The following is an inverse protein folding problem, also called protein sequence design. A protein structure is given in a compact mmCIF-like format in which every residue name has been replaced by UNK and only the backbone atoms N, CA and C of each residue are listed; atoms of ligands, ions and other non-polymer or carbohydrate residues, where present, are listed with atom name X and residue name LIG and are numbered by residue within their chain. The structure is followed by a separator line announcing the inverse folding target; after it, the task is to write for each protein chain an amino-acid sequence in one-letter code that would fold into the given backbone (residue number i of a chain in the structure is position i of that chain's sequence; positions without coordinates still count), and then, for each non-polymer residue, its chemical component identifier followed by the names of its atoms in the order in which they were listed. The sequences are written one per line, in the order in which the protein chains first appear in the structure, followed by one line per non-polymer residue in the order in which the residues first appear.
data_IF_854488262465
#
_entry.id   IF_854488262465
#
_cell.length_a   1.000
_cell.length_b   1.000
_cell.length_c   1.000
_cell.angle_alpha   90.00
_cell.angle_beta   90.00
_cell.angle_gamma   90.00
#
_symmetry.space_group_name_H-M   'P 1'
#
loop_
_entity.id
_entity.type
_entity.pdbx_description
1 polymer ?
#
# COMPACT_ATOMS: atom_id res chain seq x y z
N UNK A 1 -7.52 20.64 3.14
CA UNK A 1 -7.36 20.06 2.18
C UNK A 1 -8.45 19.42 1.55
N UNK A 2 -8.26 19.22 0.04
CA UNK A 2 -9.44 19.13 -0.83
C UNK A 2 -10.00 17.39 -0.15
N UNK A 3 -11.17 17.19 -0.11
CA UNK A 3 -11.78 15.90 0.10
C UNK A 3 -11.67 14.79 -0.74
N UNK A 4 -11.33 15.17 -1.81
CA UNK A 4 -11.18 14.27 -3.12
C UNK A 4 -10.11 13.12 -2.83
N UNK A 5 -11.01 11.77 -3.61
CA UNK A 5 -10.13 10.57 -3.50
C UNK A 5 -8.82 10.86 -4.59
N UNK A 6 -7.57 10.55 -3.92
CA UNK A 6 -6.55 10.39 -4.70
C UNK A 6 -6.79 8.92 -5.71
N UNK A 7 -7.15 7.92 -5.00
CA UNK A 7 -7.46 6.64 -5.62
C UNK A 7 -9.24 6.79 -5.83
N UNK A 8 -9.71 6.35 -6.33
CA UNK A 8 -11.30 5.96 -6.04
C UNK A 8 -11.37 4.90 -7.34
N UNK A 9 -12.00 3.90 -6.94
CA UNK A 9 -12.66 2.76 -7.43
C UNK A 9 -13.92 2.38 -7.10
N UNK A 10 -15.12 1.71 -8.21
CA UNK A 10 -16.36 1.81 -8.31
C UNK A 10 -16.74 0.77 -8.52
N UNK A 11 -17.20 -0.29 -7.96
CA UNK A 11 -17.89 -1.16 -8.39
C UNK A 11 -17.22 -2.09 -9.34
N UNK A 12 -15.96 -2.16 -8.86
CA UNK A 12 -14.79 -3.60 -9.29
C UNK A 12 -15.31 -4.46 -8.72
N UNK A 13 -15.35 -5.34 -10.48
CA UNK A 13 -15.70 -6.88 -9.98
C UNK A 13 -14.52 -7.75 -10.78
N UNK A 14 -13.81 -8.84 -10.14
CA UNK A 14 -13.10 -10.16 -10.68
C UNK A 14 -13.34 -10.85 -10.31
N UNK A 15 -13.37 -12.35 -11.59
CA UNK A 15 -13.27 -13.76 -11.25
C UNK A 15 -12.36 -14.09 -12.00
N UNK A 16 -11.90 -15.65 -11.49
CA UNK A 16 -11.03 -16.73 -12.08
C UNK A 16 -11.84 -17.85 -12.51
N UNK A 17 -12.16 -18.22 -13.31
CA UNK A 17 -12.66 -19.31 -13.84
C UNK A 17 -14.48 -19.06 -13.28
N UNK A 18 -14.84 -19.87 -12.60
CA UNK A 18 -16.13 -19.85 -11.69
C UNK A 18 -16.11 -19.26 -10.24
N UNK A 19 -14.36 -18.91 -9.81
CA UNK A 19 -14.30 -18.35 -8.99
C UNK A 19 -14.50 -16.34 -8.91
N UNK A 20 -15.52 -15.78 -8.28
CA UNK A 20 -16.05 -14.94 -8.05
C UNK A 20 -15.20 -14.25 -6.97
N UNK A 21 -13.90 -13.47 -7.14
CA UNK A 21 -13.28 -13.07 -6.15
C UNK A 21 -13.66 -11.42 -5.22
N UNK A 22 -13.98 -10.85 -6.41
CA UNK A 22 -14.64 -9.72 -6.41
C UNK A 22 -15.81 -8.92 -6.89
N UNK A 23 -16.79 -8.55 -5.96
CA UNK A 23 -17.97 -8.23 -6.49
C UNK A 23 -18.32 -7.07 -6.10
N UNK A 24 -18.61 -5.99 -7.06
CA UNK A 24 -19.12 -4.66 -6.74
C UNK A 24 -18.06 -3.18 -5.18
N UNK A 25 -16.81 -4.01 -5.87
CA UNK A 25 -16.21 -3.22 -4.50
C UNK A 25 -16.09 -2.07 -4.95
N UNK A 26 -16.44 -1.46 -4.03
CA UNK A 26 -15.49 0.36 -4.13
C UNK A 26 -14.45 0.28 -3.09
N UNK A 27 -13.51 1.43 -3.26
CA UNK A 27 -12.55 1.88 -2.61
C UNK A 27 -11.81 2.92 -2.56
N UNK A 28 -11.42 3.36 -1.73
CA UNK A 28 -10.65 4.78 -2.07
C UNK A 28 -9.48 5.36 -0.65
N UNK A 29 -8.72 5.62 -1.36
CA UNK A 29 -7.38 6.33 -0.58
C UNK A 29 -6.85 8.00 -0.90
N UNK A 30 -6.90 8.69 0.02
CA UNK A 30 -6.38 10.29 -0.18
C UNK A 30 -5.47 10.01 0.14
N UNK A 31 -4.96 11.21 -0.37
CA UNK A 31 -3.69 12.41 0.49
C UNK A 31 -3.65 12.43 1.65
N UNK A 32 -2.12 11.90 2.04
CA UNK A 32 -2.42 12.16 3.40
C UNK A 32 -2.47 11.47 4.31
N UNK A 33 -3.28 10.33 3.98
CA UNK A 33 -3.94 9.61 4.45
C UNK A 33 -3.73 7.93 4.29
N UNK A 34 -3.61 7.18 5.97
CA UNK A 34 -3.38 5.99 5.80
C UNK A 34 -4.59 5.33 6.14
N UNK A 35 -4.99 4.43 4.98
CA UNK A 35 -7.00 4.14 4.33
C UNK A 35 -5.58 2.78 4.79
N UNK A 36 -6.39 1.79 5.89
CA UNK A 36 -6.23 0.18 6.02
C UNK A 36 -7.06 -0.50 5.39
N UNK A 37 -6.69 -1.77 5.35
CA UNK A 37 -7.77 -2.90 3.95
C UNK A 37 -7.52 -4.02 4.87
N UNK A 38 -8.80 -4.55 5.19
CA UNK A 38 -8.84 -5.35 6.38
C UNK A 38 -9.58 -6.63 5.74
N UNK A 39 -9.25 -7.99 6.42
CA UNK A 39 -10.82 -9.13 6.20
C UNK A 39 -9.93 -10.09 6.18
N UNK A 40 -10.65 -10.93 6.28
CA UNK A 40 -10.08 -12.74 6.43
C UNK A 40 -9.26 -12.92 5.53
N UNK A 41 -8.87 -14.03 5.63
CA UNK A 41 -7.92 -14.81 4.26
C UNK A 41 -9.03 -15.31 3.04
N UNK A 42 -8.62 -14.69 1.88
CA UNK A 42 -9.84 -15.36 0.93
C UNK A 42 -10.47 -13.90 0.69
N UNK A 43 -10.88 -12.96 1.84
CA UNK A 43 -11.97 -11.61 1.46
C UNK A 43 -11.76 -11.16 0.33
N UNK A 44 -10.84 -11.04 -0.44
CA UNK A 44 -10.71 -10.47 -1.91
C UNK A 44 -9.44 -9.28 -1.72
N UNK A 45 -8.75 -8.82 -0.13
CA UNK A 45 -7.69 -8.09 -0.56
C UNK A 45 -6.68 -8.18 -1.53
N UNK A 46 -6.06 -8.90 -1.50
CA UNK A 46 -4.69 -9.16 -2.78
C UNK A 46 -5.42 -9.32 -4.19
N UNK A 47 -6.53 -9.34 -4.30
CA UNK A 47 -6.99 -9.45 -5.81
C UNK A 47 -7.38 -8.33 -5.75
N UNK A 48 -7.85 -7.05 -5.19
CA UNK A 48 -8.30 -5.88 -5.11
C UNK A 48 -6.67 -5.05 -5.38
N UNK A 49 -5.76 -5.36 -4.50
CA UNK A 49 -4.05 -4.25 -4.64
C UNK A 49 -3.94 -5.57 -6.00
N UNK A 50 -3.69 -6.21 -6.94
CA UNK A 50 -3.30 -6.98 -8.04
C UNK A 50 -4.44 -6.05 -8.99
N UNK A 51 -5.17 -5.77 -8.62
CA UNK A 51 -6.23 -5.00 -9.88
C UNK A 51 -5.69 -3.73 -9.80
N UNK A 52 -5.37 -2.70 -8.87
CA UNK A 52 -4.89 -1.53 -8.54
C UNK A 52 -3.31 -1.24 -9.08
N UNK A 53 -2.51 -2.54 -8.95
CA UNK A 53 -1.57 -2.60 -9.22
C UNK A 53 -1.21 -3.45 -10.87
N UNK A 54 -2.45 -3.31 -11.80
CA UNK A 54 -2.19 -4.00 -12.90
C UNK A 54 -1.85 -4.77 -13.25
N UNK A 55 -1.64 -6.03 -12.25
CA UNK A 55 -1.07 -7.47 -12.63
C UNK A 55 -2.43 -7.84 -12.85
N UNK A 56 -3.94 -7.82 -12.86
CA UNK A 56 -5.29 -8.44 -13.25
C UNK A 56 -6.02 -7.39 -13.65
N UNK A 57 -6.62 -6.85 -15.06
CA UNK A 57 -7.32 -6.46 -15.42
C UNK A 57 -8.28 -6.35 -14.61
N UNK A 58 -9.75 -5.84 -14.09
CA UNK A 58 -11.20 -5.64 -13.46
C UNK A 58 -11.54 -6.04 -14.35
N UNK A 59 -12.82 -7.14 -14.51
CA UNK A 59 -14.09 -7.36 -15.30
C UNK A 59 -15.08 -6.71 -16.05
N UNK A 60 -14.70 -5.89 -14.09
CA UNK A 60 -15.90 -4.28 -14.38
C UNK A 60 -15.75 -3.48 -13.35
N UNK A 61 -16.53 -2.20 -13.20
CA UNK A 61 -16.34 -1.15 -12.12
C UNK A 61 -15.36 0.15 -13.15
N UNK A 62 -15.20 0.95 -12.11
CA UNK A 62 -14.35 2.02 -12.72
C UNK A 62 -13.17 2.59 -11.87
N UNK A 63 -12.04 2.97 -12.39
CA UNK A 63 -11.19 3.95 -11.64
C UNK A 63 -10.51 5.03 -12.10
N UNK A 64 -10.64 5.97 -11.15
CA UNK A 64 -9.92 7.46 -11.25
C UNK A 64 -8.66 7.61 -10.21
N UNK A 65 -8.15 8.14 -10.60
CA UNK A 65 -6.95 8.98 -10.27
C UNK A 65 -6.54 10.31 -10.36
N UNK A 66 -6.16 10.36 -8.61
CA UNK A 66 -6.58 12.19 -8.61
C UNK A 66 -7.78 12.89 -9.79
N UNK A 67 -8.92 12.31 -9.77
CA UNK A 67 -9.94 12.92 -10.37
C UNK A 67 -10.21 12.53 -11.53
N UNK A 68 -9.16 11.93 -12.29
CA UNK A 68 -9.22 11.66 -13.39
C UNK A 68 -9.50 10.35 -13.92
N UNK A 69 -10.63 9.55 -14.66
CA UNK A 69 -10.36 8.37 -15.15
C UNK A 69 -8.99 7.57 -15.57
N UNK A 70 -8.98 6.64 -14.84
CA UNK A 70 -7.89 5.82 -15.37
C UNK A 70 -7.91 4.30 -15.40
N UNK A 71 -7.05 3.91 -16.67
CA UNK A 71 -7.03 2.06 -16.87
C UNK A 71 -5.62 1.83 -16.46
N UNK A 72 -5.92 1.08 -15.48
CA UNK A 72 -4.36 0.17 -15.26
C UNK A 72 -4.74 -1.38 -15.91
N UNK A 73 -3.50 -1.58 -17.04
CA UNK A 73 -3.57 -2.94 -17.65
C UNK A 73 -1.97 -3.30 -17.34
N UNK A 74 -1.12 -2.91 -16.80
CA UNK A 74 0.23 -3.88 -16.33
C UNK A 74 0.65 -2.87 -15.11
N UNK A 75 1.71 -3.14 -14.78
CA UNK A 75 2.62 -2.76 -13.18
C UNK A 75 3.04 -1.12 -13.96
N UNK A 76 3.21 -1.44 -15.39
CA UNK A 76 4.08 0.00 -15.93
C UNK A 76 3.24 1.34 -15.28
N UNK A 77 1.79 1.18 -16.08
CA UNK A 77 0.65 1.90 -15.96
C UNK A 77 0.45 2.58 -14.68
N UNK A 78 0.32 1.40 -13.65
CA UNK A 78 0.30 2.01 -12.26
C UNK A 78 1.83 2.86 -11.73
N UNK A 79 2.66 2.02 -11.98
CA UNK A 79 3.85 3.48 -11.86
C UNK A 79 3.90 4.68 -12.52
N UNK A 80 3.38 4.69 -13.68
CA UNK A 80 3.34 5.82 -14.33
C UNK A 80 2.76 6.84 -13.58
N UNK A 81 1.50 6.21 -12.97
CA UNK A 81 0.28 6.97 -11.69
C UNK A 81 0.98 7.29 -10.74
N UNK A 82 2.27 6.75 -10.51
CA UNK A 82 2.62 6.78 -9.08
C UNK A 82 2.71 5.83 -8.39
N UNK A 83 1.75 5.02 -8.67
CA UNK A 83 1.12 3.52 -7.89
C UNK A 83 2.47 2.64 -6.92
N UNK A 84 2.84 2.65 -5.63
CA UNK A 84 3.88 1.65 -5.98
C UNK A 84 3.20 0.78 -5.13
N UNK A 85 3.65 -0.33 -5.18
CA UNK A 85 2.90 -1.64 -4.41
C UNK A 85 4.33 -2.38 -3.57
N UNK A 86 4.46 -2.60 -2.49
CA UNK A 86 5.32 -3.47 -1.41
C UNK A 86 4.94 -4.42 -0.88
N UNK A 87 5.32 -5.74 -1.49
CA UNK A 87 4.80 -7.17 -1.21
C UNK A 87 5.22 -7.09 -0.18
N UNK A 88 4.58 -8.70 0.44
CA UNK A 88 5.10 -8.88 1.97
C UNK A 88 6.26 -9.54 1.28
N UNK A 89 6.46 -10.35 0.24
CA UNK A 89 7.76 -10.84 0.05
C UNK A 89 8.71 -9.35 -0.63
N UNK A 90 9.39 -8.81 0.08
CA UNK A 90 9.61 -7.75 -0.57
C UNK A 90 10.54 -7.50 -2.14
N UNK A 91 11.01 -8.63 -2.41
CA UNK A 91 11.89 -8.58 -3.58
C UNK A 91 13.15 -7.73 -3.61
N UNK A 92 13.96 -8.12 -2.67
CA UNK A 92 15.35 -6.98 -2.56
C UNK A 92 16.03 -8.60 -2.51
N UNK A 93 17.09 -8.69 -3.91
CA UNK A 93 18.27 -9.60 -4.03
C UNK A 93 19.34 -9.35 -2.56
N UNK A 94 19.47 -10.53 -2.02
CA UNK A 94 20.42 -10.19 -0.92
C UNK A 94 21.94 -10.05 -1.15
N UNK A 95 22.42 -10.86 -2.40
CA UNK A 95 23.98 -10.40 -2.39
C UNK A 95 24.04 -8.97 -2.90
N UNK A 96 23.12 -8.24 -3.42
CA UNK A 96 23.07 -6.70 -3.34
C UNK A 96 23.46 -5.94 -2.29
N UNK A 97 24.18 -4.65 -2.73
CA UNK A 97 23.97 -3.55 -1.63
C UNK A 97 22.60 -2.67 -1.34
N UNK A 98 22.64 -2.06 -0.41
CA UNK A 98 21.31 -1.16 -0.23
C UNK A 98 20.57 -0.19 -1.41
N UNK A 99 22.10 0.77 -2.16
CA UNK A 99 22.08 1.48 -3.22
C UNK A 99 21.54 0.57 -4.35
N UNK A 100 22.31 -0.40 -5.07
CA UNK A 100 21.81 -1.55 -5.86
C UNK A 100 20.84 -2.13 -5.73
N UNK A 101 19.68 -2.38 -4.55
CA UNK A 101 18.48 -3.02 -4.37
C UNK A 101 17.02 -1.77 -4.59
N UNK A 102 17.86 -0.47 -4.13
CA UNK A 102 17.23 0.89 -4.53
C UNK A 102 16.70 1.12 -6.25
N UNK A 103 17.65 0.96 -6.28
CA UNK A 103 18.16 1.27 -8.04
C UNK A 103 17.72 -0.22 -9.06
N UNK A 104 17.12 -1.38 -8.65
CA UNK A 104 17.07 -2.74 -9.59
C UNK A 104 16.27 -2.96 -10.69
N UNK A 105 16.65 -2.46 -12.31
CA UNK A 105 16.08 -2.15 -13.27
C UNK A 105 15.39 -0.95 -13.52
N UNK A 106 16.02 -0.26 -12.40
CA UNK A 106 16.25 1.42 -13.13
C UNK A 106 17.27 2.36 -12.31
N UNK A 107 18.76 1.53 -13.08
CA UNK A 107 19.97 1.98 -12.77
C UNK A 107 20.32 2.89 -13.97
N UNK A 108 20.66 3.89 -13.54
CA UNK A 108 21.64 5.35 -14.25
C UNK A 108 22.68 5.13 -14.23
N UNK A 109 22.63 5.44 -15.87
CA UNK A 109 23.67 5.25 -16.98
C UNK A 109 24.09 6.48 -17.46
N UNK A 110 25.47 5.90 -17.92
CA UNK A 110 26.07 7.35 -19.17
C UNK A 110 25.54 7.12 -20.29
N UNK A 111 26.58 8.41 -21.52
CA UNK A 111 26.29 7.56 -22.56
C UNK A 111 26.79 6.86 -23.17
N UNK A 112 27.80 5.91 -22.62
CA UNK A 112 28.36 4.62 -22.51
C UNK A 112 27.56 3.44 -22.12
N UNK A 113 26.51 3.69 -21.90
CA UNK A 113 26.02 2.64 -20.42
C UNK A 113 26.55 1.91 -19.59
N UNK A 114 27.71 2.60 -18.99
CA UNK A 114 28.80 2.72 -17.41
C UNK A 114 27.43 3.15 -16.53
N UNK A 115 27.48 2.56 -15.38
CA UNK A 115 26.75 3.03 -14.10
C UNK A 115 27.34 4.10 -13.81
N UNK A 116 26.49 4.88 -12.94
CA UNK A 116 26.43 6.29 -12.31
C UNK A 116 26.51 5.81 -10.81
N UNK A 117 27.24 5.34 -10.51
CA UNK A 117 27.16 5.22 -8.71
C UNK A 117 26.84 6.39 -7.89
N UNK A 118 27.97 7.65 -8.12
CA UNK A 118 27.67 8.68 -7.15
C UNK A 118 26.27 9.15 -6.99
N UNK A 119 25.23 9.52 -8.40
CA UNK A 119 24.30 10.07 -8.21
C UNK A 119 22.93 9.02 -7.51
N UNK A 120 23.17 7.89 -7.62
CA UNK A 120 22.37 6.78 -7.28
C UNK A 120 22.30 6.84 -5.77
N UNK A 121 24.02 6.94 -5.30
CA UNK A 121 24.27 7.15 -3.75
C UNK A 121 23.50 7.83 -3.03
N UNK A 122 23.74 9.31 -3.73
CA UNK A 122 23.36 10.50 -3.53
C UNK A 122 21.81 10.66 -3.01
N UNK A 123 21.22 10.01 -4.39
CA UNK A 123 19.71 10.05 -3.98
C UNK A 123 19.05 8.88 -3.04
N UNK A 124 19.68 7.91 -2.97
CA UNK A 124 19.40 6.77 -2.04
C UNK A 124 20.09 7.28 -0.51
N UNK A 125 20.80 7.92 -0.05
CA UNK A 125 20.45 8.46 1.33
C UNK A 125 20.01 9.66 1.55
N UNK A 126 19.74 10.48 0.18
CA UNK A 126 18.42 11.52 0.39
C UNK A 126 17.33 11.26 1.28
N UNK A 127 16.82 9.99 0.32
CA UNK A 127 15.47 9.13 0.24
C UNK A 127 15.41 8.75 1.56
N UNK A 128 16.08 8.12 2.17
CA UNK A 128 16.50 7.03 3.46
C UNK A 128 16.64 7.93 4.75
N UNK A 129 16.97 9.74 4.61
CA UNK A 129 17.39 10.38 5.62
C UNK A 129 15.88 11.05 5.20
N UNK A 130 14.58 11.35 4.54
CA UNK A 130 13.91 12.09 3.78
C UNK A 130 12.74 10.89 4.85
N UNK A 131 13.06 9.61 5.15
CA UNK A 131 12.07 8.60 5.84
C UNK A 131 12.51 8.40 6.80
N UNK A 132 13.50 9.33 7.60
CA UNK A 132 14.68 8.69 8.60
C UNK A 132 14.35 7.90 9.27
N UNK A 133 15.14 6.88 8.41
CA UNK A 133 15.92 5.53 8.86
C UNK A 133 17.62 5.76 9.01
N UNK A 134 17.30 5.86 10.37
CA UNK A 134 18.46 5.64 11.04
C UNK A 134 19.42 4.72 11.25
N UNK A 135 18.62 3.64 10.98
CA UNK A 135 19.25 2.11 11.66
C UNK A 135 20.35 1.64 10.53
N UNK A 136 20.31 2.25 9.31
CA UNK A 136 20.92 1.87 8.59
C UNK A 136 22.09 2.18 8.40
N UNK A 137 23.53 1.16 8.82
CA UNK A 137 24.69 2.35 9.01
C UNK A 137 25.44 2.72 7.62
N UNK A 138 25.23 1.59 6.72
CA UNK A 138 25.61 1.97 5.65
C UNK A 138 25.15 1.18 4.65
N UNK A 139 24.85 1.98 3.41
CA UNK A 139 24.13 2.16 2.04
C UNK A 139 25.26 0.86 1.32
N UNK A 140 26.09 0.91 1.48
CA UNK A 140 26.68 -0.25 0.67
C UNK A 140 26.62 -1.42 1.59
N UNK A 141 26.32 -2.13 2.88
CA UNK A 141 26.11 -3.49 3.14
C UNK A 141 25.17 -4.12 2.38
N UNK A 142 25.35 -5.49 2.62
CA UNK A 142 24.58 -6.41 1.49
C UNK A 142 23.05 -6.74 2.41
N UNK A 143 21.92 -6.62 1.88
CA UNK A 143 20.89 -6.71 2.46
C UNK A 143 20.89 -7.88 2.81
N UNK A 144 21.56 -8.85 2.94
CA UNK A 144 21.81 -10.48 3.40
C UNK A 144 22.04 -9.84 5.37
N UNK A 145 23.06 -8.74 5.05
CA UNK A 145 23.25 -8.44 6.65
C UNK A 145 22.08 -7.10 7.36
N UNK A 146 21.10 -7.22 6.59
CA UNK A 146 19.87 -6.77 7.25
C UNK A 146 18.86 -7.41 8.34
N UNK A 147 18.43 -6.68 9.19
CA UNK A 147 17.03 -6.85 10.11
C UNK A 147 15.99 -6.74 9.21
N UNK A 148 15.04 -7.88 9.54
CA UNK A 148 13.79 -7.66 8.65
C UNK A 148 13.06 -6.60 8.82
N UNK A 149 13.13 -5.58 9.89
CA UNK A 149 12.37 -4.01 9.79
C UNK A 149 13.48 -2.56 9.18
N UNK A 150 15.27 -3.38 8.86
CA UNK A 150 16.20 -2.75 8.10
C UNK A 150 15.30 -2.92 6.05
N UNK A 151 15.19 -4.51 6.63
CA UNK A 151 14.47 -4.46 4.57
C UNK A 151 13.61 -4.13 4.69
N UNK A 152 12.48 -4.01 5.34
CA UNK A 152 11.15 -3.30 4.76
C UNK A 152 11.29 -2.16 4.85
N UNK A 153 12.24 -1.42 5.41
CA UNK A 153 12.98 0.29 5.67
C UNK A 153 13.16 0.78 3.77
N UNK A 154 14.18 -0.34 3.60
CA UNK A 154 14.83 -0.37 2.32
C UNK A 154 13.63 -0.43 0.59
N UNK A 155 12.34 -1.77 1.37
CA UNK A 155 11.83 -2.16 -0.13
C UNK A 155 10.71 -0.66 -0.07
N UNK A 156 10.22 -0.06 1.02
CA UNK A 156 10.10 0.86 1.15
C UNK A 156 10.39 2.10 0.56
N UNK A 157 11.41 2.46 1.19
CA UNK A 157 12.37 3.70 0.26
C UNK A 157 12.20 3.03 -1.02
N UNK A 158 12.68 2.13 -1.88
CA UNK A 158 12.88 2.03 -3.11
C UNK A 158 11.68 2.49 -3.52
N UNK A 159 10.71 2.14 -3.20
CA UNK A 159 8.83 2.39 -3.34
C UNK A 159 8.90 3.91 -3.44
N UNK A 160 9.12 4.72 -2.68
CA UNK A 160 8.90 6.41 -2.46
C UNK A 160 10.13 6.80 -3.53
N UNK A 161 11.15 6.35 -3.78
CA UNK A 161 12.24 7.03 -4.16
C UNK A 161 11.84 7.64 -5.71
N UNK A 162 10.66 7.23 -6.30
CA UNK A 162 10.31 7.24 -8.10
C UNK A 162 9.01 8.16 -8.24
N UNK A 163 8.98 9.16 -6.80
CA UNK A 163 7.54 10.05 -7.37
C UNK A 163 6.26 9.64 -6.97
N UNK A 164 6.75 8.65 -5.95
CA UNK A 164 5.34 8.02 -5.68
C UNK A 164 3.89 8.87 -4.94
N UNK A 165 2.44 8.66 -5.38
CA UNK A 165 2.14 9.61 -4.57
C UNK A 165 1.03 8.37 -3.55
N UNK A 166 0.97 7.27 -4.19
CA UNK A 166 0.29 6.30 -3.61
C UNK A 166 1.12 5.18 -3.17
N UNK A 167 1.24 4.45 -2.26
CA UNK A 167 2.21 3.51 -1.69
C UNK A 167 1.00 2.78 -0.81
N UNK A 168 1.21 1.27 -1.48
CA UNK A 168 0.52 -0.21 -1.06
C UNK A 168 1.64 -0.51 -0.19
N UNK A 169 1.25 -1.04 1.08
CA UNK A 169 2.21 -1.70 1.94
C UNK A 169 1.32 -3.31 2.12
N UNK A 170 1.53 -4.27 1.78
CA UNK A 170 0.61 -5.38 2.08
C UNK A 170 1.78 -6.04 2.87
N UNK A 171 0.90 -6.15 4.32
CA UNK A 171 1.43 -7.08 5.38
C UNK A 171 3.11 -6.80 6.15
N UNK A 172 3.66 -5.29 5.66
CA UNK A 172 4.64 -4.77 6.17
C UNK A 172 5.07 -5.15 7.29
N UNK A 173 4.66 -5.30 8.48
CA UNK A 173 4.76 -5.90 9.73
C UNK A 173 4.78 -7.63 9.88
N UNK A 174 4.52 -8.26 9.05
CA UNK A 174 4.62 -9.47 9.11
C UNK A 174 5.89 -10.07 9.22
N UNK A 175 5.96 -10.98 10.81
CA UNK A 175 7.21 -11.70 10.86
C UNK A 175 8.30 -10.88 11.81
N UNK A 176 7.98 -9.74 11.98
CA UNK A 176 9.01 -8.65 12.55
C UNK A 176 8.75 -8.71 14.27
N UNK A 177 9.47 -8.66 14.83
CA UNK A 177 9.46 -8.42 16.49
C UNK A 177 8.90 -6.86 16.57
N UNK A 178 9.06 -6.51 17.94
CA UNK A 178 8.13 -5.68 18.69
C UNK A 178 8.92 -4.22 18.06
N UNK A 179 10.16 -4.52 18.65
CA UNK A 179 10.98 -2.91 18.26
C UNK A 179 10.99 -2.46 16.83
N UNK A 180 10.73 -3.72 15.53
CA UNK A 180 10.64 -3.32 14.14
C UNK A 180 9.49 -3.14 13.74
N UNK A 181 8.50 -3.80 14.44
CA UNK A 181 6.87 -4.01 14.13
C UNK A 181 6.91 -2.07 14.32
N UNK A 182 7.04 -1.24 15.57
CA UNK A 182 7.12 0.15 15.46
C UNK A 182 7.95 1.07 14.74
N UNK A 183 9.19 0.53 14.33
CA UNK A 183 9.83 1.36 13.40
C UNK A 183 9.05 1.49 11.94
N UNK A 184 8.52 0.33 11.52
CA UNK A 184 7.55 0.02 10.18
C UNK A 184 6.23 0.95 10.62
N UNK A 185 5.57 1.02 11.83
CA UNK A 185 4.46 1.86 11.53
C UNK A 185 5.07 3.37 11.58
N UNK A 186 5.94 3.39 12.53
CA UNK A 186 6.32 5.36 12.71
C UNK A 186 6.70 5.76 10.98
N UNK A 187 7.46 4.33 9.86
CA UNK A 187 7.45 4.81 8.59
C UNK A 187 6.52 5.24 8.19
N UNK A 188 5.38 4.21 8.38
CA UNK A 188 4.02 4.36 7.55
C UNK A 188 3.18 5.97 7.76
N UNK A 189 3.34 6.24 9.67
CA UNK A 189 2.56 7.23 9.75
C UNK A 189 3.45 8.53 8.86
N UNK A 190 4.62 8.37 8.94
CA UNK A 190 5.77 9.35 8.08
C UNK A 190 5.71 9.21 6.79
N UNK A 191 5.00 8.38 6.13
CA UNK A 191 4.62 8.78 4.24
C UNK A 191 3.86 9.66 4.34
N UNK A 192 2.06 8.95 4.98
CA UNK A 192 1.15 10.05 5.05
C UNK A 192 1.46 11.41 5.40
N UNK A 193 2.24 11.24 6.46
CA UNK A 193 2.54 13.26 6.70
C UNK A 193 3.46 13.89 5.65
N UNK A 194 4.15 13.37 4.88
CA UNK A 194 4.71 13.57 3.58
C UNK A 194 3.70 13.90 2.69
N UNK A 195 2.35 13.46 2.53
CA UNK A 195 1.53 13.77 2.27
C UNK A 195 1.29 12.79 0.98
N UNK A 196 1.67 11.81 0.96
CA UNK A 196 1.31 10.70 0.23
C UNK A 196 0.14 9.87 0.70
N UNK A 197 -0.67 8.91 -0.28
CA UNK A 197 -1.79 8.05 0.06
C UNK A 197 -1.03 6.69 0.63
N UNK A 198 -1.44 6.31 1.72
CA UNK A 198 -0.71 5.25 2.01
C UNK A 198 -2.29 3.99 1.91
N UNK A 199 -2.11 2.84 1.52
CA UNK A 199 -2.86 1.61 1.71
C UNK A 199 -2.12 0.97 2.72
N UNK A 200 -2.72 0.56 3.84
CA UNK A 200 -1.77 -0.22 4.72
C UNK A 200 -2.71 -1.73 4.69
N UNK A 201 -2.66 -3.05 4.67
CA UNK A 201 -3.00 -4.47 4.60
C UNK A 201 -2.70 -5.37 5.50
N UNK A 202 -2.98 -5.54 6.93
CA UNK A 202 -2.71 -6.09 7.71
C UNK A 202 -3.79 -7.03 8.41
N UNK A 203 -3.20 -8.03 8.78
CA UNK A 203 -4.41 -8.65 9.70
C UNK A 203 -4.15 -8.02 11.16
N UNK A 204 -2.73 -7.63 11.29
CA UNK A 204 -2.99 -7.53 12.89
C UNK A 204 -3.79 -6.12 13.35
N UNK A 205 -4.71 -6.04 13.69
CA UNK A 205 -5.62 -5.07 14.35
C UNK A 205 -5.03 -4.05 14.78
N UNK A 206 -4.22 -4.13 16.02
CA UNK A 206 -3.33 -3.51 17.01
C UNK A 206 -2.64 -2.24 16.40
N UNK A 207 -1.99 -3.16 14.72
CA UNK A 207 -1.20 -2.19 14.05
C UNK A 207 -1.68 -1.12 13.52
N UNK A 208 -2.80 -1.44 12.85
CA UNK A 208 -3.90 -0.89 12.09
C UNK A 208 -4.52 0.18 12.63
N UNK A 209 -4.90 0.06 14.29
CA UNK A 209 -5.36 0.96 15.20
C UNK A 209 -4.48 1.92 15.46
N UNK A 210 -2.99 1.31 15.56
CA UNK A 210 -2.17 2.64 15.68
C UNK A 210 -1.97 3.45 14.64
N UNK A 211 -1.83 3.33 13.21
CA UNK A 211 -1.59 4.09 12.10
C UNK A 211 -2.98 4.48 10.84
N UNK A 212 -3.44 3.66 11.32
CA UNK A 212 -4.79 4.16 10.05
C UNK A 212 -5.33 5.51 10.63
N UNK A 213 -6.23 6.39 9.43
CA UNK A 213 -7.17 7.38 9.52
C UNK A 213 -8.79 6.36 9.48
N UNK A 214 -8.79 5.55 8.37
CA UNK A 214 -9.80 5.08 7.65
C UNK A 214 -9.30 3.52 7.82
N UNK A 215 -10.40 2.46 7.84
CA UNK A 215 -10.48 1.69 7.84
C UNK A 215 -11.55 0.88 6.65
N UNK A 216 -11.28 -0.02 5.67
CA UNK A 216 -12.54 -0.19 4.63
C UNK A 216 -12.29 -1.72 5.04
N UNK A 217 -13.37 -2.62 4.97
CA UNK A 217 -13.05 -4.17 6.14
C UNK A 217 -14.05 -4.77 4.18
N UNK A 218 -13.19 -6.35 3.72
CA UNK A 218 -13.42 -6.97 2.86
C UNK A 218 -14.39 -7.88 3.51
N UNK A 219 -14.98 -8.76 3.31
CA UNK A 219 -15.51 -9.93 3.24
C UNK A 219 -16.20 -10.71 2.18
N UNK A 220 -15.44 -12.08 2.05
CA UNK A 220 -16.24 -12.81 0.90
C UNK A 220 -15.92 -11.94 -1.17
N UNK A 221 -15.22 -11.34 -0.61
CA UNK A 221 -15.22 -10.47 -2.17
C UNK A 221 -15.96 -9.45 -1.82
N UNK A 222 -16.83 -8.68 -0.93
CA UNK A 222 -17.35 -7.17 -1.36
C UNK A 222 -17.01 -6.46 -0.14
N UNK A 223 -17.60 -5.20 0.02
CA UNK A 223 -17.54 -4.58 1.25
C UNK A 223 -18.25 -4.63 2.66
N UNK A 224 -18.10 -4.72 3.77
CA UNK A 224 -18.29 -5.28 4.51
C UNK A 224 -18.38 -4.03 5.57
N UNK A 225 -17.85 -2.98 5.18
CA UNK A 225 -17.72 -1.45 6.12
C UNK A 225 -16.64 -0.30 5.72
N UNK A 226 -16.80 0.75 5.75
CA UNK A 226 -16.03 1.63 6.04
C UNK A 226 -15.89 2.01 7.10
N UNK A 227 -14.93 2.60 8.14
CA UNK A 227 -14.78 3.10 9.37
C UNK A 227 -14.18 4.19 9.62
N UNK A 228 -14.18 5.07 10.30
CA UNK A 228 -13.20 5.81 10.92
C UNK A 228 -12.51 5.50 12.40
N UNK A 229 -11.20 5.77 11.71
CA UNK A 229 -10.47 4.86 13.23
C UNK A 229 -11.01 5.68 14.64
N UNK A 230 -11.06 7.22 14.36
CA UNK A 230 -11.25 7.90 15.66
C UNK A 230 -12.98 7.46 16.16
N UNK A 231 -13.88 7.00 15.33
CA UNK A 231 -14.99 7.07 16.01
C UNK A 231 -15.41 5.57 16.22
N UNK A 232 -14.32 4.12 15.50
CA UNK A 232 -14.82 2.67 15.46
C UNK A 232 -13.74 2.21 16.75
N UNK A 233 -14.39 0.58 17.11
CA UNK A 233 -13.50 0.02 17.92
C UNK A 233 -13.12 -1.31 16.88
N UNK A 234 -12.08 -1.69 18.13
CA UNK A 234 -11.37 -2.65 17.69
C UNK A 234 -12.71 -4.20 17.18
N UNK A 235 -13.81 -4.10 18.14
CA UNK A 235 -14.56 -5.37 18.10
C UNK A 235 -15.48 -4.83 16.94
N UNK A 236 -15.83 -3.36 16.46
CA UNK A 236 -17.00 -3.16 15.59
C UNK A 236 -16.19 -3.57 13.97
N UNK A 237 -15.12 -3.41 13.90
CA UNK A 237 -14.22 -3.98 12.73
C UNK A 237 -14.31 -5.49 12.89
N UNK A 238 -13.71 -5.93 14.30
CA UNK A 238 -14.10 -7.40 13.95
C UNK A 238 -15.11 -8.22 13.79
N UNK A 239 -16.13 -7.39 14.50
CA UNK A 239 -17.52 -8.18 13.39
C UNK A 239 -18.51 -7.78 12.18
N UNK A 240 -17.64 -6.93 11.62
CA UNK A 240 -17.85 -6.68 9.90
C UNK A 240 -16.91 -7.51 9.23
N UNK A 241 -15.89 -8.21 9.76
CA UNK A 241 -14.99 -9.43 8.95
C UNK A 241 -15.71 -10.42 8.93
N UNK A 242 -16.51 -10.26 10.53
CA UNK A 242 -17.01 -12.00 10.90
C UNK A 242 -18.43 -11.91 10.23
N UNK A 243 -18.91 -11.17 10.87
CA UNK A 243 -20.62 -11.34 10.82
C UNK A 243 -20.87 -10.44 9.48
N UNK A 244 -20.36 -9.60 8.76
CA UNK A 244 -20.68 -9.56 7.48
C UNK A 244 -21.79 -8.34 7.02
N UNK A 245 -21.93 -7.65 8.74
CA UNK A 245 -23.26 -7.06 8.85
C UNK A 245 -22.76 -5.39 8.21
N UNK A 246 -23.50 -4.36 7.22
CA UNK A 246 -23.31 -2.85 7.41
C UNK A 246 -23.31 -2.17 8.53
N UNK A 247 -22.05 -1.97 8.96
CA UNK A 247 -22.50 -1.20 10.41
C UNK A 247 -22.78 0.21 9.62
N UNK A 248 -23.44 1.00 9.91
CA UNK A 248 -23.85 2.43 9.47
C UNK A 248 -22.83 2.95 8.54
N UNK A 249 -22.65 2.94 7.57
CA UNK A 249 -21.67 4.02 6.79
C UNK A 249 -22.14 5.37 7.17
N UNK A 250 -21.39 6.31 7.89
CA UNK A 250 -21.00 7.72 8.31
C UNK A 250 -20.99 8.63 6.91
N UNK A 251 -22.29 8.92 6.32
CA UNK A 251 -22.07 9.54 4.99
C UNK A 251 -22.76 9.09 3.42
N UNK A 252 -23.52 8.61 3.55
CA UNK A 252 -24.14 8.19 2.08
C UNK A 252 -25.87 7.57 2.53
N UNK A 253 -26.34 8.27 2.32
CA UNK A 253 -27.78 8.63 2.53
C UNK A 253 -28.41 7.73 1.34
N UNK A 254 -28.54 6.50 1.81
CA UNK A 254 -29.19 5.73 0.49
C UNK A 254 -30.67 6.06 1.16
N UNK A 255 -31.53 6.47 0.25
CA UNK A 255 -32.84 6.66 0.40
C UNK A 255 -33.69 4.84 -0.24
N UNK A 256 -34.12 3.86 0.43
CA UNK A 256 -34.64 3.36 0.64
C UNK A 256 -36.05 3.07 -0.10
N UNK A 257 -36.25 3.80 -1.51
CA UNK A 257 -37.99 3.49 -2.01
C UNK A 257 -37.95 2.51 -1.41
N UNK A 258 -39.19 2.76 -0.78
CA UNK A 258 -40.46 1.46 -0.60
C UNK A 258 -41.01 0.81 -1.49
#
# INVERSE_FOLDING_TARGET
MSNQPLLELRNISKSFGSVQALTDVDFDARNGEVMALVGDNGAGKSTLIKCIAGIHPTDSGTMTFAGEPVTVNNPKDAARLGIEVVYQDLALCDNLDVVQNMYLGREVHDRLHRLREPPMEAKAVQTLAGLRVTTIKSIRQAVATLSGGQRQSVAVARAVMWNSRLVILDEPTAALGVAQTEQVLALVKRLAEQGLGVVLISHNLHDIFEVADRITVLRLGRNAGVFERASTTQQEVVHAITAGQPTKVAGIATEVVA
#
